data_IF_247858422003
#
_entry.id   IF_247858422003
#
_cell.length_a   1.000
_cell.length_b   1.000
_cell.length_c   1.000
_cell.angle_alpha   90.00
_cell.angle_beta   90.00
_cell.angle_gamma   90.00
#
_symmetry.space_group_name_H-M   'P 1'
#
loop_
_entity.id
_entity.type
_entity.pdbx_description
1 polymer ?
#
# COMPACT_ATOMS: atom_id res chain seq x y z
N UNK A 1 -24.67 1.20 -3.45
CA UNK A 1 -25.46 2.00 -3.29
C UNK A 1 -25.66 2.38 -4.47
N UNK A 2 -27.05 2.36 -4.56
CA UNK A 2 -28.06 3.40 -6.01
C UNK A 2 -28.35 4.87 -5.62
N UNK A 3 -27.93 6.00 -5.36
CA UNK A 3 -28.57 7.29 -4.91
C UNK A 3 -29.53 7.74 -6.25
N UNK A 4 -30.58 8.00 -6.26
CA UNK A 4 -31.12 8.72 -6.92
C UNK A 4 -31.35 7.84 -8.57
N UNK A 5 -31.04 6.37 -8.19
CA UNK A 5 -31.58 5.45 -9.56
C UNK A 5 -30.39 5.30 -10.35
N UNK A 6 -29.83 6.30 -10.72
CA UNK A 6 -29.18 7.01 -11.86
C UNK A 6 -27.53 7.11 -11.15
N UNK A 7 -27.46 6.85 -9.75
CA UNK A 7 -25.95 7.39 -9.29
C UNK A 7 -25.74 5.84 -8.35
N UNK A 8 -24.44 5.23 -8.92
CA UNK A 8 -23.41 4.23 -8.31
C UNK A 8 -22.42 4.06 -7.80
N UNK A 9 -22.36 4.13 -6.77
CA UNK A 9 -21.41 3.76 -5.74
C UNK A 9 -20.82 2.32 -5.46
N UNK A 10 -19.33 2.51 -5.20
CA UNK A 10 -18.97 0.84 -5.32
C UNK A 10 -17.73 1.07 -4.44
N UNK A 11 -17.41 0.48 -3.63
CA UNK A 11 -16.06 0.90 -2.17
C UNK A 11 -15.62 -0.98 -2.04
N UNK A 12 -14.21 -0.88 -1.90
CA UNK A 12 -13.92 -2.08 -1.35
C UNK A 12 -12.98 -1.75 -0.61
N UNK A 13 -12.57 -2.23 0.58
CA UNK A 13 -12.09 -2.35 2.12
C UNK A 13 -11.05 -3.81 1.62
N UNK A 14 -9.74 -3.37 2.20
CA UNK A 14 -9.09 -4.90 2.19
C UNK A 14 -8.28 -5.01 3.66
N UNK A 15 -8.79 -6.14 4.01
CA UNK A 15 -8.06 -5.87 5.56
C UNK A 15 -6.68 -6.94 5.66
N UNK A 16 -5.60 -6.91 5.43
CA UNK A 16 -4.58 -7.80 5.93
C UNK A 16 -3.97 -7.70 7.51
N UNK A 17 -4.06 -8.81 8.01
CA UNK A 17 -3.29 -8.46 9.50
C UNK A 17 -2.64 -10.32 9.59
N UNK A 18 -2.23 -10.43 11.25
CA UNK A 18 -1.78 -12.00 11.72
C UNK A 18 -0.40 -12.15 11.36
N UNK A 19 0.49 -10.90 10.30
CA UNK A 19 1.77 -11.23 10.14
C UNK A 19 2.59 -9.94 10.67
N UNK A 20 3.82 -10.19 10.23
CA UNK A 20 4.70 -9.23 10.54
C UNK A 20 6.03 -9.14 9.32
N UNK A 21 6.67 -7.80 9.24
CA UNK A 21 7.40 -7.70 7.95
C UNK A 21 8.66 -7.17 8.52
N UNK A 22 9.41 -7.23 7.56
CA UNK A 22 10.92 -7.08 8.32
C UNK A 22 11.13 -5.44 7.53
N UNK A 23 11.28 -4.52 8.04
CA UNK A 23 11.23 -3.13 7.63
C UNK A 23 12.81 -2.93 7.13
N UNK A 24 13.05 -3.66 6.19
CA UNK A 24 14.88 -3.77 6.16
C UNK A 24 15.36 -2.42 5.13
N UNK A 25 14.32 -1.44 4.68
CA UNK A 25 14.19 -0.12 4.75
C UNK A 25 14.70 0.82 5.29
N UNK A 26 14.09 0.77 6.67
CA UNK A 26 14.72 1.58 7.71
C UNK A 26 15.53 1.09 8.81
N UNK A 27 15.81 -0.23 8.62
CA UNK A 27 17.40 -1.15 9.21
C UNK A 27 18.26 -0.11 8.50
N UNK A 28 18.42 -0.06 6.68
CA UNK A 28 19.47 0.05 5.70
C UNK A 28 19.64 1.58 6.14
N UNK A 29 18.51 2.46 6.35
CA UNK A 29 18.86 3.81 6.63
C UNK A 29 19.06 4.04 7.97
N UNK A 30 19.02 3.38 8.98
CA UNK A 30 19.49 3.77 10.25
C UNK A 30 21.14 3.60 10.21
N UNK A 31 21.54 2.14 9.56
CA UNK A 31 22.74 1.71 9.35
C UNK A 31 24.01 2.35 8.86
N UNK A 32 23.50 3.42 8.11
CA UNK A 32 23.53 4.51 6.77
C UNK A 32 24.01 5.60 7.34
N UNK A 33 23.11 5.77 9.11
CA UNK A 33 22.67 7.27 9.74
C UNK A 33 22.33 8.74 9.07
N UNK A 34 21.44 8.18 7.95
CA UNK A 34 20.11 8.63 7.24
C UNK A 34 18.61 8.55 8.22
N UNK A 35 18.59 7.73 8.53
CA UNK A 35 17.54 7.45 9.37
C UNK A 35 17.01 9.02 10.72
N UNK A 36 15.79 8.89 10.93
CA UNK A 36 15.38 9.98 11.68
C UNK A 36 15.79 9.77 13.02
N UNK A 37 15.20 9.20 13.61
CA UNK A 37 15.99 8.46 14.72
C UNK A 37 17.61 8.16 15.26
N UNK A 38 18.29 7.90 14.38
CA UNK A 38 19.71 8.49 14.84
C UNK A 38 20.05 9.85 14.65
N UNK A 39 19.69 10.53 13.79
CA UNK A 39 19.94 11.72 13.65
C UNK A 39 19.32 12.80 15.11
N UNK A 40 17.89 12.63 15.50
CA UNK A 40 18.08 13.06 16.57
C UNK A 40 18.55 13.17 18.17
N UNK A 41 19.00 14.67 18.35
CA UNK A 41 19.47 14.74 19.50
C UNK A 41 19.52 13.98 20.96
N UNK A 42 18.31 14.09 20.52
CA UNK A 42 17.34 13.64 22.23
C UNK A 42 17.82 12.01 22.21
N UNK A 43 18.25 11.57 21.37
CA UNK A 43 18.41 10.10 21.57
C UNK A 43 19.19 9.58 22.32
N UNK A 44 19.47 8.44 22.94
CA UNK A 44 21.00 8.27 23.71
C UNK A 44 21.80 7.21 22.62
N UNK A 45 23.18 7.77 22.89
CA UNK A 45 24.52 6.93 22.32
C UNK A 45 24.27 5.29 21.98
N UNK A 46 23.54 4.71 23.15
CA UNK A 46 23.69 3.43 23.54
C UNK A 46 22.18 3.22 21.92
N UNK A 47 21.05 3.81 22.42
CA UNK A 47 19.87 3.62 21.32
C UNK A 47 20.44 3.68 19.92
N UNK A 48 21.25 4.90 19.64
CA UNK A 48 22.22 5.21 18.20
C UNK A 48 22.52 3.79 17.74
N UNK A 49 23.20 3.21 18.76
CA UNK A 49 24.56 2.37 18.52
C UNK A 49 23.57 0.66 18.28
N UNK A 50 22.15 0.52 18.85
CA UNK A 50 21.39 -0.59 18.38
C UNK A 50 21.07 -0.43 17.07
N UNK A 51 20.46 1.01 16.42
CA UNK A 51 20.01 1.52 15.28
C UNK A 51 20.95 1.38 14.23
N UNK A 52 21.72 1.12 14.66
CA UNK A 52 23.46 1.15 13.12
C UNK A 52 23.62 -0.25 13.22
N UNK A 53 23.02 -1.40 14.17
CA UNK A 53 23.78 -2.60 14.13
C UNK A 53 23.54 -3.26 12.61
N UNK A 54 23.99 -4.64 12.69
CA UNK A 54 23.97 -5.13 11.15
C UNK A 54 22.53 -5.76 11.34
N UNK A 55 21.45 -6.53 10.66
CA UNK A 55 20.61 -6.89 10.79
C UNK A 55 21.02 -8.58 11.22
N UNK A 56 21.59 -8.80 11.45
CA UNK A 56 22.30 -10.55 11.45
C UNK A 56 22.35 -10.16 13.03
N UNK A 57 22.67 -9.21 13.82
CA UNK A 57 22.84 -9.02 14.83
C UNK A 57 21.75 -8.96 15.57
N UNK A 58 20.55 -8.22 15.35
CA UNK A 58 19.21 -7.84 15.35
C UNK A 58 18.45 -7.28 14.15
N UNK A 59 17.57 -8.35 13.91
CA UNK A 59 16.51 -8.35 13.07
C UNK A 59 14.98 -7.76 13.96
N UNK A 60 15.24 -8.16 15.36
CA UNK A 60 13.70 -8.01 15.73
C UNK A 60 13.60 -6.59 16.16
N UNK A 61 13.99 -5.51 15.87
CA UNK A 61 13.93 -4.18 15.91
C UNK A 61 13.41 -3.25 14.89
N UNK A 62 13.70 -4.57 13.71
CA UNK A 62 12.70 -3.67 12.42
C UNK A 62 11.98 -4.94 11.62
N UNK A 63 11.67 -5.98 12.30
CA UNK A 63 10.39 -6.75 12.31
C UNK A 63 8.93 -6.23 12.92
N UNK A 64 8.22 -5.78 12.22
CA UNK A 64 7.00 -4.62 12.86
C UNK A 64 6.23 -5.39 12.39
N UNK A 65 5.07 -5.09 13.16
CA UNK A 65 3.19 -6.01 12.44
C UNK A 65 3.23 -5.17 11.52
N UNK A 66 2.66 -5.26 10.59
CA UNK A 66 1.89 -4.99 9.34
C UNK A 66 0.36 -5.30 9.03
N UNK A 67 -0.09 -5.21 10.36
CA UNK A 67 -1.44 -5.11 9.94
C UNK A 67 -2.26 -3.67 9.25
N UNK A 68 -2.81 -4.06 8.29
CA UNK A 68 -3.64 -2.60 7.92
C UNK A 68 -5.29 -2.58 7.01
N UNK A 69 -5.45 -1.88 7.31
CA UNK A 69 -7.27 -1.82 6.57
C UNK A 69 -6.79 -0.79 4.98
N UNK A 70 -6.98 -0.87 4.01
CA UNK A 70 -6.43 -0.19 2.84
C UNK A 70 -7.69 -0.08 2.06
N UNK A 71 -7.82 0.86 1.19
CA UNK A 71 -9.01 1.35 0.36
C UNK A 71 -8.45 1.07 -0.84
N UNK A 72 -9.39 -0.12 -1.32
CA UNK A 72 -8.69 -0.77 -2.31
C UNK A 72 -9.25 -0.19 -3.97
N UNK A 73 -10.42 0.09 -3.62
CA UNK A 73 -11.19 0.81 -4.78
C UNK A 73 -12.53 1.49 -4.26
N UNK A 74 -12.46 2.73 -5.01
CA UNK A 74 -13.84 3.30 -4.97
C UNK A 74 -13.91 3.58 -6.10
N UNK A 75 -15.43 3.29 -7.08
CA UNK A 75 -15.41 3.53 -7.78
C UNK A 75 -17.48 4.69 -7.93
N UNK A 76 -17.38 5.32 -8.63
CA UNK A 76 -18.81 6.54 -8.85
C UNK A 76 -19.18 5.98 -10.44
N UNK A 77 -20.29 5.39 -10.82
CA UNK A 77 -20.85 5.80 -12.03
C UNK A 77 -22.13 6.16 -12.17
N UNK A 78 -22.31 7.26 -13.06
CA UNK A 78 -23.39 8.00 -13.14
C UNK A 78 -24.13 7.78 -14.68
N UNK A 79 -25.19 7.17 -14.74
CA UNK A 79 -26.00 7.01 -16.38
C UNK A 79 -26.54 8.34 -16.32
N UNK A 80 -26.12 8.85 -17.48
CA UNK A 80 -26.96 10.17 -18.10
C UNK A 80 -28.50 10.00 -17.84
N UNK A 81 -29.65 11.07 -17.86
CA UNK A 81 -30.74 11.12 -17.81
C UNK A 81 -30.94 11.07 -19.69
N UNK A 82 -32.24 10.53 -19.48
CA UNK A 82 -32.36 10.15 -21.33
C UNK A 82 -32.49 11.57 -22.00
N UNK A 83 -33.12 13.01 -21.68
CA UNK A 83 -32.84 14.42 -22.09
C UNK A 83 -31.50 14.34 -22.94
N UNK A 84 -30.28 13.75 -22.40
CA UNK A 84 -29.39 14.13 -22.53
C UNK A 84 -28.75 13.27 -23.51
N UNK A 85 -28.92 12.08 -23.09
CA UNK A 85 -28.63 11.01 -24.38
C UNK A 85 -28.93 10.70 -25.38
N UNK A 86 -30.58 11.39 -25.68
CA UNK A 86 -31.44 11.74 -27.22
C UNK A 86 -30.75 12.64 -27.64
N UNK A 87 -29.81 13.68 -27.18
CA UNK A 87 -29.51 14.97 -27.86
C UNK A 87 -27.53 14.23 -28.35
N UNK A 88 -27.37 13.30 -27.76
CA UNK A 88 -26.04 12.27 -28.64
C UNK A 88 -26.47 10.95 -29.60
N UNK A 89 -27.77 10.73 -29.59
CA UNK A 89 -28.47 9.47 -30.21
C UNK A 89 -27.81 8.63 -30.07
N UNK A 90 -27.40 8.18 -28.51
CA UNK A 90 -27.30 7.05 -27.77
C UNK A 90 -28.15 6.34 -26.43
N UNK A 91 -28.41 5.30 -26.48
CA UNK A 91 -29.56 4.56 -25.77
C UNK A 91 -28.60 4.93 -24.17
N UNK A 92 -27.79 4.73 -24.01
CA UNK A 92 -27.17 4.87 -22.52
C UNK A 92 -26.17 5.44 -22.66
N UNK A 93 -25.26 6.61 -21.76
CA UNK A 93 -24.17 6.83 -21.81
C UNK A 93 -24.13 6.72 -20.00
N UNK A 94 -22.97 6.29 -19.47
CA UNK A 94 -22.55 6.07 -18.29
C UNK A 94 -20.91 6.57 -18.02
N UNK A 95 -20.76 7.36 -17.40
CA UNK A 95 -19.33 8.45 -16.97
C UNK A 95 -19.23 7.20 -15.49
N UNK A 96 -17.70 6.60 -15.70
CA UNK A 96 -17.30 5.83 -14.31
C UNK A 96 -16.48 6.57 -14.12
N UNK A 97 -16.08 7.20 -12.57
CA UNK A 97 -14.88 7.71 -12.58
C UNK A 97 -14.30 6.74 -11.06
N UNK A 98 -13.16 5.92 -11.31
CA UNK A 98 -12.71 4.59 -10.15
C UNK A 98 -11.11 5.17 -9.90
N UNK A 99 -10.98 5.02 -8.78
CA UNK A 99 -9.83 4.91 -7.58
C UNK A 99 -9.35 3.79 -7.02
N UNK A 100 -7.84 3.59 -7.43
CA UNK A 100 -7.55 1.94 -7.05
C UNK A 100 -6.45 2.40 -6.62
N UNK A 101 -6.37 1.34 -5.06
CA UNK A 101 -5.12 1.46 -3.85
C UNK A 101 -5.31 3.58 -2.90
N UNK A 102 -6.45 3.90 -3.16
CA UNK A 102 -6.23 5.07 -2.47
C UNK A 102 -5.51 5.18 -1.71
N UNK A 103 -5.75 4.49 -0.52
CA UNK A 103 -4.89 4.76 0.92
C UNK A 103 -4.98 3.88 2.09
N UNK A 104 -4.04 4.03 2.98
CA UNK A 104 -4.59 3.10 4.18
C UNK A 104 -5.58 3.96 5.36
N UNK A 105 -6.89 3.09 5.78
CA UNK A 105 -7.37 3.45 7.13
C UNK A 105 -6.98 3.11 7.87
N UNK A 106 -6.47 2.76 8.12
CA UNK A 106 -5.67 2.02 9.40
C UNK A 106 -4.00 1.16 8.98
N UNK A 107 -2.87 2.05 9.72
CA UNK A 107 -1.77 1.01 10.04
C UNK A 107 -1.03 1.38 10.93
N UNK A 108 -1.05 0.86 11.96
CA UNK A 108 -0.94 1.63 13.58
C UNK A 108 0.77 1.22 13.61
N UNK A 109 1.02 0.57 13.42
CA UNK A 109 2.51 -0.50 13.77
C UNK A 109 3.36 -0.23 12.84
N UNK A 110 2.90 -0.15 11.62
CA UNK A 110 3.79 -0.14 10.33
C UNK A 110 4.55 0.63 10.32
N UNK A 111 5.94 1.17 10.50
CA UNK A 111 6.53 2.58 9.80
C UNK A 111 7.05 2.95 8.93
N UNK A 112 7.08 1.53 7.76
CA UNK A 112 7.51 2.01 6.08
C UNK A 112 6.11 2.11 5.49
N UNK A 113 6.50 1.91 4.74
CA UNK A 113 5.53 3.06 3.24
C UNK A 113 3.80 2.08 3.16
N UNK A 114 4.66 0.73 2.84
CA UNK A 114 3.50 0.04 2.20
C UNK A 114 3.52 -1.15 3.15
N UNK A 115 2.74 -2.06 3.60
CA UNK A 115 2.97 -2.94 4.72
C UNK A 115 2.69 -4.28 3.73
N UNK A 116 2.32 -4.04 2.46
CA UNK A 116 2.08 -5.02 1.52
C UNK A 116 3.17 -5.58 0.64
N UNK A 117 4.31 -4.47 0.56
CA UNK A 117 5.22 -4.81 -0.44
C UNK A 117 6.30 -5.86 0.29
N UNK A 118 7.07 -6.73 -0.62
CA UNK A 118 7.74 -7.80 -0.03
C UNK A 118 8.45 -8.12 -1.79
N UNK A 119 9.92 -7.62 -1.06
CA UNK A 119 10.91 -8.05 -2.22
C UNK A 119 11.60 -9.17 -2.00
N UNK A 120 11.81 -9.93 -1.20
CA UNK A 120 12.03 -11.61 -1.31
C UNK A 120 10.31 -12.20 -2.06
N UNK A 121 10.41 -13.01 -3.32
CA UNK A 121 9.42 -13.55 -3.57
C UNK A 121 9.40 -15.38 -3.09
N UNK A 122 8.34 -15.39 -3.09
CA UNK A 122 7.95 -16.81 -2.65
C UNK A 122 8.76 -17.63 -2.70
N UNK A 123 9.60 -18.56 -2.22
CA UNK A 123 11.12 -19.10 -2.77
C UNK A 123 12.01 -18.76 -3.22
N UNK A 124 12.34 -17.72 -2.46
CA UNK A 124 14.00 -17.30 -3.27
C UNK A 124 14.96 -17.88 -2.14
N UNK A 125 15.93 -18.94 -3.04
CA UNK A 125 17.03 -19.23 -2.26
C UNK A 125 18.11 -18.18 -2.54
N UNK A 126 18.93 -17.47 -1.32
CA UNK A 126 20.04 -16.89 -1.73
C UNK A 126 21.32 -17.41 -1.73
N UNK A 127 22.30 -15.96 -2.77
CA UNK A 127 23.30 -16.79 -3.56
C UNK A 127 24.18 -17.72 -2.45
N UNK A 128 23.57 -17.67 -1.15
CA UNK A 128 24.52 -18.37 -0.31
C UNK A 128 23.91 -19.90 0.31
N UNK A 129 22.92 -19.71 -0.71
CA UNK A 129 21.96 -21.52 -0.98
C UNK A 129 20.90 -21.41 0.68
N UNK A 130 20.82 -20.15 1.22
CA UNK A 130 19.85 -20.38 2.24
C UNK A 130 18.78 -19.76 1.67
N UNK A 131 17.58 -20.62 1.80
CA UNK A 131 16.46 -20.10 1.46
C UNK A 131 15.48 -19.27 2.69
N UNK A 132 15.40 -17.40 1.80
CA UNK A 132 14.85 -16.79 2.68
C UNK A 132 13.55 -16.70 2.57
N UNK A 133 12.73 -17.71 2.16
CA UNK A 133 12.07 -18.37 1.83
C UNK A 133 10.06 -18.02 3.20
N UNK A 134 10.36 -17.53 4.58
CA UNK A 134 9.91 -17.34 5.66
C UNK A 134 10.09 -16.07 5.81
N UNK A 135 10.67 -15.26 5.13
CA UNK A 135 10.61 -13.63 5.97
C UNK A 135 10.34 -12.87 4.69
N UNK A 136 8.67 -11.76 5.18
CA UNK A 136 8.70 -11.14 4.03
C UNK A 136 8.99 -9.50 4.13
N UNK A 137 9.74 -9.28 3.49
CA UNK A 137 11.13 -8.12 3.90
C UNK A 137 10.50 -7.10 2.91
N UNK A 138 10.16 -5.15 3.30
CA UNK A 138 10.44 -4.49 2.89
C UNK A 138 11.98 -3.84 2.71
N UNK A 139 12.44 -4.05 0.94
CA UNK A 139 14.02 -3.70 0.62
C UNK A 139 14.08 -2.50 -0.09
N UNK A 140 13.92 -1.37 0.06
CA UNK A 140 13.49 -0.58 -1.10
C UNK A 140 12.36 -0.72 -2.14
N UNK A 141 11.74 -1.40 -2.12
CA UNK A 141 10.52 -1.82 -2.60
C UNK A 141 9.17 -0.47 -2.69
N UNK A 142 9.43 -0.63 -4.21
CA UNK A 142 8.09 0.63 -4.53
C UNK A 142 6.47 0.50 -3.61
N UNK A 143 6.23 1.42 -3.09
CA UNK A 143 4.78 1.24 -2.76
C UNK A 143 3.59 0.62 -3.52
N UNK A 144 2.24 0.45 -3.43
CA UNK A 144 1.31 0.45 -4.35
C UNK A 144 0.86 1.42 -5.08
N UNK A 145 0.65 1.56 -6.16
CA UNK A 145 0.41 3.49 -6.81
C UNK A 145 -0.55 2.98 -7.02
N UNK A 146 -1.40 4.55 -6.14
CA UNK A 146 -2.65 4.99 -6.56
C UNK A 146 -3.35 5.76 -7.98
N UNK A 147 -4.04 4.76 -8.45
CA UNK A 147 -4.34 5.16 -9.39
C UNK A 147 -5.73 5.84 -9.67
N UNK A 148 -5.62 6.85 -10.44
CA UNK A 148 -7.20 6.98 -11.04
C UNK A 148 -7.67 7.04 -12.43
N UNK A 149 -8.87 6.70 -13.18
CA UNK A 149 -9.37 6.01 -13.70
C UNK A 149 -10.70 6.57 -14.41
N UNK A 150 -10.86 7.33 -15.85
CA UNK A 150 -12.32 7.59 -16.19
C UNK A 150 -12.81 6.59 -17.64
N UNK A 151 -13.76 5.91 -17.36
CA UNK A 151 -14.50 5.43 -18.57
C UNK A 151 -15.35 6.16 -18.71
N UNK A 152 -15.94 6.12 -20.50
CA UNK A 152 -17.29 6.29 -20.54
C UNK A 152 -17.72 5.56 -21.29
N UNK A 153 -19.03 4.77 -21.30
CA UNK A 153 -19.86 3.84 -21.79
C UNK A 153 -20.57 4.36 -22.51
N UNK A 154 -20.91 4.20 -23.53
CA UNK A 154 -21.80 4.00 -24.71
C UNK A 154 -22.56 3.10 -25.56
N UNK A 155 -24.13 2.99 -25.56
CA UNK A 155 -24.33 1.92 -26.13
C UNK A 155 -26.01 2.89 -27.07
N UNK A 156 -25.99 2.25 -28.13
CA UNK A 156 -26.91 3.07 -29.38
C UNK A 156 -27.86 1.70 -29.31
#
# INVERSE_FOLDING_TARGET
FTILGRLQLYTLLDYKGGYYLLNQTDQRRCAAGTCAEVNDPSVSAARKAMLQQKIEVNDALYTQRADFIKVRDVSLSYTLPPAWTSRFRADRIAVTLAAHNVGFLWKPWYGGLDPEVTFNGINQTGGDGQAFGWVRTDFYTPPMLRRFTMSVDVSF
#
